data_IF_414074292283
#
_entry.id   IF_414074292283
#
_cell.length_a   1.000
_cell.length_b   1.000
_cell.length_c   1.000
_cell.angle_alpha   90.00
_cell.angle_beta   90.00
_cell.angle_gamma   90.00
#
_symmetry.space_group_name_H-M   'P 1'
#
loop_
_entity.id
_entity.type
_entity.pdbx_description
1 polymer ?
#
# COMPACT_ATOMS: atom_id res chain seq x y z
N UNK A 1 2.84 -9.29 4.10
CA UNK A 1 2.17 -9.20 2.40
C UNK A 1 1.06 -8.52 2.06
N UNK A 2 1.11 -7.55 1.69
CA UNK A 2 -0.42 -6.97 1.43
C UNK A 2 -1.40 -7.11 0.62
N UNK A 3 -2.51 -6.96 0.90
CA UNK A 3 -3.59 -6.94 -0.69
C UNK A 3 -4.54 -5.47 -0.38
N UNK A 4 -4.71 -4.98 -1.66
CA UNK A 4 -5.07 -3.79 -1.99
C UNK A 4 -6.55 -4.02 -2.86
N UNK A 5 -7.44 -3.32 -2.47
CA UNK A 5 -8.55 -3.05 -3.34
C UNK A 5 -9.14 -1.90 -3.32
N UNK A 6 -10.55 -1.25 -3.46
CA UNK A 6 -11.29 -0.29 -3.73
C UNK A 6 -12.58 -0.55 -2.78
N UNK A 7 -13.46 0.51 -2.74
CA UNK A 7 -14.38 0.23 -2.45
C UNK A 7 -15.16 -0.10 -3.73
N UNK A 8 -17.10 -0.69 -3.60
CA UNK A 8 -17.52 -1.33 -4.52
C UNK A 8 -17.98 0.06 -5.50
N UNK A 9 -17.89 -0.10 -6.73
CA UNK A 9 -18.38 1.15 -8.00
C UNK A 9 -17.27 2.29 -7.95
N UNK A 10 -15.42 1.69 -7.93
CA UNK A 10 -15.19 2.80 -7.95
C UNK A 10 -14.61 3.49 -9.56
N UNK A 11 -14.39 4.99 -9.56
CA UNK A 11 -14.17 5.91 -10.42
C UNK A 11 -13.16 5.46 -10.96
N UNK A 12 -12.58 5.90 -12.55
CA UNK A 12 -11.55 5.51 -13.22
C UNK A 12 -10.29 6.05 -11.86
N UNK A 13 -10.39 7.41 -11.34
CA UNK A 13 -9.26 7.70 -11.12
C UNK A 13 -8.90 6.73 -9.14
N UNK A 14 -9.82 6.35 -8.87
CA UNK A 14 -9.64 5.49 -7.76
C UNK A 14 -8.83 4.05 -8.10
N UNK A 15 -9.56 3.54 -9.81
CA UNK A 15 -8.56 2.51 -9.96
C UNK A 15 -7.22 2.40 -10.60
N UNK A 16 -7.00 3.84 -10.66
CA UNK A 16 -5.69 4.59 -11.03
C UNK A 16 -4.57 4.04 -9.80
N UNK A 17 -5.41 5.08 -8.71
CA UNK A 17 -4.48 5.22 -7.48
C UNK A 17 -4.01 3.78 -6.81
N UNK A 18 -5.74 3.14 -6.73
CA UNK A 18 -5.26 1.17 -6.73
C UNK A 18 -4.11 0.37 -7.06
N UNK A 19 -3.70 0.76 -8.30
CA UNK A 19 -3.18 0.51 -9.33
C UNK A 19 -1.49 0.77 -8.81
N UNK A 20 -1.71 2.24 -8.90
CA UNK A 20 -0.34 3.12 -8.18
C UNK A 20 0.53 2.66 -7.25
N UNK A 21 -0.51 2.74 -6.11
CA UNK A 21 -0.50 2.12 -4.71
C UNK A 21 0.13 0.64 -4.91
N UNK A 22 -0.76 -0.47 -5.58
CA UNK A 22 -0.47 -2.07 -5.32
C UNK A 22 0.96 -2.15 -6.09
N UNK A 23 1.27 -1.09 -7.21
CA UNK A 23 2.77 -1.22 -7.80
C UNK A 23 3.69 -0.61 -7.05
N UNK A 24 3.89 0.69 -6.14
CA UNK A 24 4.61 1.25 -4.91
C UNK A 24 4.75 0.54 -3.90
N UNK A 25 3.71 -0.34 -3.50
CA UNK A 25 3.99 -0.97 -2.14
C UNK A 25 4.46 -2.58 -2.41
N UNK A 26 4.52 -2.86 -3.90
CA UNK A 26 4.22 -4.65 -3.69
C UNK A 26 3.32 -5.14 -3.24
N UNK A 27 2.17 -4.83 -3.42
CA UNK A 27 0.87 -5.49 -2.97
C UNK A 27 -0.07 -6.24 -4.22
N UNK A 28 -0.09 -6.93 -3.83
CA UNK A 28 -1.35 -7.89 -4.39
C UNK A 28 -2.62 -7.08 -4.45
N UNK A 29 -3.22 -6.89 -6.07
CA UNK A 29 -4.45 -6.12 -6.21
C UNK A 29 -5.44 -6.67 -6.67
N UNK A 30 -6.68 -7.00 -6.08
CA UNK A 30 -7.87 -7.49 -6.26
C UNK A 30 -9.30 -6.14 -6.56
N UNK A 31 -9.84 -6.59 -8.01
CA UNK A 31 -11.08 -5.84 -8.38
C UNK A 31 -11.91 -5.98 -6.95
N UNK A 32 -12.96 -5.16 -6.23
CA UNK A 32 -13.51 -5.36 -5.33
C UNK A 32 -15.23 -5.87 -6.06
N UNK A 33 -15.69 -5.77 -7.52
CA UNK A 33 -16.70 -6.02 -8.03
C UNK A 33 -18.13 -5.97 -6.99
N UNK A 34 -18.86 -7.05 -6.90
CA UNK A 34 -20.00 -7.17 -5.80
C UNK A 34 -19.78 -7.84 -4.91
N UNK A 35 -18.82 -7.60 -4.39
CA UNK A 35 -18.23 -8.91 -3.08
C UNK A 35 -18.44 -7.89 -1.97
N UNK A 36 -18.97 -8.29 -1.12
CA UNK A 36 -19.50 -7.79 0.42
C UNK A 36 -17.90 -7.82 0.95
N UNK A 37 -17.95 -6.92 1.89
CA UNK A 37 -16.65 -6.63 2.86
C UNK A 37 -16.19 -7.81 3.62
N UNK A 38 -17.68 -8.45 4.20
CA UNK A 38 -17.02 -10.39 4.54
C UNK A 38 -16.12 -11.21 3.78
N UNK A 39 -16.63 -11.06 2.32
CA UNK A 39 -15.93 -11.63 1.85
C UNK A 39 -14.14 -11.10 1.22
N UNK A 40 -14.39 -10.07 0.94
CA UNK A 40 -13.03 -9.27 0.91
C UNK A 40 -12.03 -9.53 1.87
N UNK A 41 -13.06 -9.44 3.46
CA UNK A 41 -12.07 -9.32 4.41
C UNK A 41 -11.31 -11.35 4.62
N UNK A 42 -12.49 -11.93 4.47
CA UNK A 42 -12.03 -13.54 4.05
C UNK A 42 -10.81 -13.91 2.98
N UNK A 43 -11.07 -12.85 2.06
CA UNK A 43 -9.61 -13.16 0.78
C UNK A 43 -8.51 -12.56 1.12
N UNK A 44 -8.68 -11.46 2.38
CA UNK A 44 -7.86 -10.94 2.73
C UNK A 44 -6.66 -11.61 4.05
N UNK A 45 -7.62 -12.45 4.33
CA UNK A 45 -7.24 -13.44 5.45
C UNK A 45 -5.82 -13.48 5.85
N UNK A 46 -5.04 -13.92 6.87
CA UNK A 46 -3.24 -14.40 6.51
C UNK A 46 -2.24 -12.96 5.94
N UNK A 47 -3.00 -11.56 5.49
CA UNK A 47 -2.55 -10.58 4.76
C UNK A 47 -3.46 -8.94 5.69
N UNK A 48 -2.37 -8.15 5.62
CA UNK A 48 -2.71 -6.68 6.15
C UNK A 48 -3.56 -6.16 4.20
N UNK A 49 -5.21 -5.87 4.69
CA UNK A 49 -5.88 -5.58 3.67
C UNK A 49 -6.37 -3.76 3.66
N UNK A 50 -5.92 -3.37 3.01
CA UNK A 50 -6.07 -2.43 2.37
C UNK A 50 -7.00 -1.78 1.51
N UNK A 51 -8.16 -1.38 1.89
CA UNK A 51 -9.20 -0.51 0.79
C UNK A 51 -9.12 0.80 0.75
N UNK A 52 -9.15 1.21 -0.44
CA UNK A 52 -9.50 2.60 -0.81
C UNK A 52 -10.57 2.86 -0.75
N UNK A 53 -11.19 3.66 -0.27
CA UNK A 53 -12.46 4.57 -0.21
C UNK A 53 -12.51 5.51 -1.03
N UNK A 54 -13.65 6.19 -1.42
CA UNK A 54 -14.04 6.73 -2.36
C UNK A 54 -15.31 8.47 -1.99
N UNK A 55 -15.53 9.15 -2.37
CA UNK A 55 -16.01 10.06 -2.17
C UNK A 55 -16.34 11.22 -3.39
N UNK A 56 -17.74 11.07 -3.68
CA UNK A 56 -17.83 12.20 -4.59
C UNK A 56 -17.40 11.63 -6.08
N UNK A 57 -16.45 10.42 -6.32
CA UNK A 57 -16.03 9.83 -7.59
C UNK A 57 -14.34 10.46 -7.03
N UNK A 58 -14.04 10.71 -6.12
CA UNK A 58 -12.87 11.13 -5.98
C UNK A 58 -12.08 10.08 -4.69
N UNK A 59 -10.85 9.69 -4.78
CA UNK A 59 -9.96 8.61 -3.66
C UNK A 59 -10.26 9.15 -2.17
N UNK A 60 -10.69 9.17 -1.29
CA UNK A 60 -10.68 10.00 -0.56
C UNK A 60 -10.53 9.10 1.28
N UNK A 61 -10.19 8.01 1.32
CA UNK A 61 -10.31 7.07 2.35
C UNK A 61 -8.85 6.05 2.06
N UNK A 62 -7.83 5.65 3.03
CA UNK A 62 -7.53 4.41 3.18
C UNK A 62 -8.04 3.77 4.66
N UNK A 63 -8.36 2.49 4.44
CA UNK A 63 -8.51 1.93 5.62
C UNK A 63 -8.13 0.33 5.88
N UNK A 64 -7.20 0.04 6.60
CA UNK A 64 -6.37 -0.84 6.62
C UNK A 64 -7.01 -1.75 7.74
N UNK A 65 -7.16 -3.32 7.70
CA UNK A 65 -7.42 -4.48 8.50
C UNK A 65 -5.98 -5.40 8.59
N UNK A 66 -6.00 -6.07 9.55
CA UNK A 66 -4.76 -6.57 10.22
C UNK A 66 -5.52 -8.02 9.61
N UNK A 67 -4.02 -9.22 9.41
CA UNK A 67 -4.33 -10.45 9.06
C UNK A 67 -5.91 -11.40 9.81
N UNK A 68 -6.38 -10.52 11.07
CA UNK A 68 -7.57 -11.46 11.50
C UNK A 68 -8.83 -10.26 11.15
N UNK A 69 -8.94 -9.24 10.40
CA UNK A 69 -10.17 -8.68 9.64
C UNK A 69 -10.78 -7.71 10.48
N UNK A 70 -9.89 -7.69 11.30
CA UNK A 70 -9.74 -5.68 12.28
C UNK A 70 -9.16 -4.69 11.67
N UNK A 71 -10.42 -3.83 11.15
CA UNK A 71 -9.87 -2.15 11.07
C UNK A 71 -8.97 -1.81 12.35
N UNK A 72 -7.63 -1.55 11.57
CA UNK A 72 -7.04 -1.13 12.93
C UNK A 72 -6.00 0.73 12.57
N UNK A 73 -6.88 1.00 11.45
CA UNK A 73 -6.36 2.58 10.63
C UNK A 73 -7.31 2.98 9.44
N UNK A 74 -7.61 4.27 9.74
CA UNK A 74 -8.49 4.62 8.69
C UNK A 74 -8.01 6.11 8.25
N UNK A 75 -7.45 6.32 7.12
CA UNK A 75 -6.91 7.59 6.75
C UNK A 75 -8.29 8.19 5.75
N UNK A 76 -8.50 9.36 5.98
CA UNK A 76 -9.26 10.25 5.25
C UNK A 76 -8.04 11.00 4.71
N UNK A 77 -7.89 11.50 3.30
CA UNK A 77 -7.45 12.10 2.31
C UNK A 77 -8.02 13.17 1.27
N UNK A 78 -7.34 14.26 0.78
CA UNK A 78 -7.41 14.52 -0.32
C UNK A 78 -6.24 14.18 -1.16
N UNK A 79 -6.36 13.66 -2.58
CA UNK A 79 -4.79 13.40 -3.29
C UNK A 79 -4.29 14.48 -4.42
N UNK A 80 -3.52 14.54 -4.51
CA UNK A 80 -2.70 15.42 -5.78
C UNK A 80 -2.20 14.40 -6.21
N UNK A 81 -2.03 13.71 -7.94
CA UNK A 81 -1.19 12.63 -8.50
C UNK A 81 -0.85 14.13 -9.48
N UNK A 82 0.98 13.83 -9.44
CA UNK A 82 1.72 14.39 -10.52
C UNK A 82 1.70 13.57 -12.03
N UNK A 83 3.21 13.96 -12.71
CA UNK A 83 3.30 13.69 -14.02
C UNK A 83 3.69 11.98 -13.75
N UNK A 84 2.89 11.28 -14.70
CA UNK A 84 3.04 10.00 -14.88
C UNK A 84 4.36 9.62 -14.76
N UNK A 85 4.88 8.58 -13.65
CA UNK A 85 5.59 7.81 -13.66
C UNK A 85 5.75 6.71 -14.40
N UNK A 86 6.23 5.91 -15.22
CA UNK A 86 6.47 4.34 -16.05
C UNK A 86 5.88 3.11 -15.06
N UNK A 87 5.28 2.49 -15.10
CA UNK A 87 4.31 1.45 -14.05
C UNK A 87 5.90 0.50 -14.20
N UNK A 88 6.81 0.44 -14.55
CA UNK A 88 8.27 -0.10 -14.22
C UNK A 88 9.14 0.57 -13.03
N UNK A 89 8.80 1.83 -13.36
CA UNK A 89 9.66 2.44 -11.86
C UNK A 89 9.00 2.41 -10.93
N UNK A 90 7.36 2.35 -10.64
CA UNK A 90 6.73 1.94 -9.50
C UNK A 90 7.10 0.44 -9.30
N UNK A 91 7.22 -0.35 -9.89
CA UNK A 91 7.63 -1.92 -9.61
C UNK A 91 9.06 -2.11 -8.80
N UNK A 92 9.83 -1.31 -9.25
CA UNK A 92 11.54 -1.98 -9.04
C UNK A 92 11.81 -0.76 -7.79
N UNK A 93 12.95 -1.57 -7.33
CA UNK A 93 13.68 -0.91 -6.09
C UNK A 93 13.42 -0.87 -4.85
N UNK A 94 14.78 -0.18 -4.00
CA UNK A 94 15.10 -0.07 -2.78
C UNK A 94 13.58 0.67 -2.25
N UNK A 95 13.09 0.01 -1.09
CA UNK A 95 11.81 0.81 -0.68
C UNK A 95 12.31 1.41 0.94
N UNK A 96 12.33 2.52 0.79
CA UNK A 96 12.50 3.56 1.81
C UNK A 96 11.46 4.16 1.90
N UNK A 97 11.88 4.68 3.57
CA UNK A 97 10.42 5.22 4.48
C UNK A 97 11.49 6.91 5.21
N UNK A 98 10.99 7.80 5.49
CA UNK A 98 11.50 8.83 5.70
C UNK A 98 10.31 9.74 6.06
N UNK A 99 10.43 9.96 7.77
CA UNK A 99 9.86 10.85 8.71
C UNK A 99 10.28 11.33 10.21
N UNK A 100 9.83 12.18 10.68
CA UNK A 100 10.18 12.16 11.83
C UNK A 100 9.39 11.09 13.12
N UNK A 101 10.56 10.74 13.63
CA UNK A 101 9.96 10.38 15.17
C UNK A 101 8.97 10.61 15.88
N UNK A 102 8.80 11.80 15.72
CA UNK A 102 7.96 12.87 16.47
C UNK A 102 6.55 12.64 15.60
N UNK A 103 6.30 12.55 14.46
CA UNK A 103 5.50 12.57 14.06
C UNK A 103 4.39 11.42 14.32
N UNK A 104 2.77 12.34 14.59
CA UNK A 104 2.40 10.77 15.31
C UNK A 104 1.70 9.82 14.04
N UNK A 105 2.15 10.39 12.95
CA UNK A 105 1.58 9.57 11.51
C UNK A 105 2.97 8.39 10.91
N UNK A 106 3.92 9.34 11.50
CA UNK A 106 4.93 8.33 11.52
C UNK A 106 5.07 6.81 12.50
N UNK A 107 4.82 7.44 13.96
CA UNK A 107 4.96 6.43 14.90
C UNK A 107 3.66 5.40 14.62
N UNK A 108 2.53 5.81 14.21
CA UNK A 108 1.50 5.05 13.91
C UNK A 108 1.54 4.30 12.35
N UNK A 109 2.35 4.89 11.03
CA UNK A 109 2.62 3.99 10.13
C UNK A 109 3.84 2.87 10.13
N UNK A 110 5.02 3.56 10.85
CA UNK A 110 5.68 2.85 11.61
C UNK A 110 6.02 1.41 12.21
N UNK A 111 4.75 1.20 13.39
CA UNK A 111 4.16 -0.08 13.38
C UNK A 111 3.79 -1.27 12.58
N UNK A 112 3.28 -0.65 11.34
CA UNK A 112 2.88 -1.56 9.98
C UNK A 112 4.17 -1.73 9.26
N UNK A 113 5.29 -0.98 8.94
CA UNK A 113 6.46 -0.72 7.87
C UNK A 113 7.40 -1.43 8.49
N UNK A 114 7.15 -1.99 9.39
CA UNK A 114 8.54 -2.80 10.49
C UNK A 114 8.36 -4.21 10.35
N UNK A 115 7.06 -4.77 10.65
CA UNK A 115 6.97 -6.17 11.05
C UNK A 115 6.23 -6.87 9.80
N UNK A 116 7.17 -6.39 8.83
CA UNK A 116 7.80 -7.42 7.83
C UNK A 116 9.21 -8.36 8.20
N UNK A 117 9.48 -8.02 9.46
CA UNK A 117 10.50 -8.77 10.30
C UNK A 117 10.39 -10.40 10.85
N UNK A 118 8.74 -10.67 10.82
CA UNK A 118 8.63 -11.79 11.74
C UNK A 118 7.48 -12.74 10.94
N UNK A 119 6.60 -12.13 10.20
CA UNK A 119 5.45 -13.31 9.35
C UNK A 119 6.50 -13.82 7.67
N UNK A 120 6.59 -15.02 8.41
CA UNK A 120 7.01 -15.78 6.90
C UNK A 120 5.91 -16.82 6.95
N UNK A 121 5.28 -16.49 5.87
CA UNK A 121 3.94 -17.60 5.76
C UNK A 121 4.46 -18.50 5.27
N UNK A 122 4.58 -20.13 5.28
CA UNK A 122 4.97 -20.91 4.53
C UNK A 122 4.93 -20.80 3.05
N UNK A 123 5.07 -21.29 1.96
CA UNK A 123 5.40 -20.87 0.58
C UNK A 123 3.95 -21.62 0.07
N UNK A 124 3.65 -22.83 0.61
CA UNK A 124 2.14 -23.76 0.59
C UNK A 124 1.07 -22.58 0.69
N UNK A 125 0.93 -21.44 1.46
CA UNK A 125 -0.61 -20.83 0.98
C UNK A 125 -0.28 -19.57 -0.12
N UNK A 126 0.53 -19.39 -0.83
CA UNK A 126 0.69 -18.51 -1.97
C UNK A 126 -0.01 -19.41 -2.85
N UNK A 127 0.28 -20.29 -3.19
CA UNK A 127 -0.36 -21.32 -4.67
C UNK A 127 -2.04 -20.98 -4.13
N UNK A 128 -2.42 -21.28 -2.77
CA UNK A 128 -3.83 -21.79 -1.94
C UNK A 128 -4.72 -20.20 -2.69
N UNK A 129 -4.36 -18.84 -2.66
CA UNK A 129 -4.82 -17.39 -2.72
C UNK A 129 -4.68 -17.24 -4.43
N UNK A 130 -3.41 -17.53 -5.13
CA UNK A 130 -4.04 -17.79 -6.51
C UNK A 130 -4.68 -19.30 -7.26
N UNK A 131 -4.98 -20.60 -6.71
CA UNK A 131 -5.76 -21.68 -7.31
C UNK A 131 -7.17 -21.02 -7.56
N UNK A 132 -7.77 -19.86 -7.21
CA UNK A 132 -9.13 -19.65 -7.43
C UNK A 132 -9.13 -18.84 -8.83
N UNK A 133 -7.86 -18.18 -9.70
CA UNK A 133 -8.13 -17.42 -11.04
C UNK A 133 -7.83 -18.81 -11.93
N UNK A 134 -9.09 -19.66 -12.74
CA UNK A 134 -8.51 -20.37 -13.80
C UNK A 134 -8.51 -19.37 -14.90
N UNK A 135 -7.34 -18.62 -15.08
CA UNK A 135 -6.93 -18.33 -16.13
C UNK A 135 -5.06 -18.88 -15.78
N UNK A 136 -4.51 -19.41 -16.60
CA UNK A 136 -3.01 -19.96 -16.48
C UNK A 136 -2.31 -18.68 -16.16
N UNK A 137 -1.43 -18.90 -15.06
CA UNK A 137 -0.56 -17.87 -14.45
C UNK A 137 0.25 -17.21 -15.65
N UNK A 138 0.38 -15.95 -15.65
CA UNK A 138 1.72 -15.52 -16.64
C UNK A 138 2.78 -16.46 -16.22
N UNK A 139 3.77 -17.27 -17.24
CA UNK A 139 4.67 -18.40 -17.41
C UNK A 139 5.67 -16.35 -17.15
N UNK A 140 6.62 -17.29 -16.05
CA UNK A 140 7.77 -15.85 -15.55
C UNK A 140 7.14 -14.93 -14.83
N UNK A 141 6.70 -15.01 -13.68
CA UNK A 141 6.78 -14.32 -12.52
C UNK A 141 8.27 -15.07 -11.67
N UNK A 142 9.16 -14.32 -12.30
CA UNK A 142 10.62 -14.38 -11.13
C UNK A 142 10.16 -13.97 -10.10
N UNK A 143 10.55 -15.20 -9.00
CA UNK A 143 10.82 -14.61 -7.26
C UNK A 143 10.35 -13.25 -6.68
N UNK A 144 9.48 -12.90 -6.62
CA UNK A 144 9.20 -11.70 -6.43
C UNK A 144 9.18 -11.75 -4.92
N UNK A 145 11.05 -11.40 -4.50
CA UNK A 145 11.42 -11.64 -3.00
C UNK A 145 10.92 -10.18 -2.56
N UNK A 146 9.65 -9.99 -1.44
CA UNK A 146 9.41 -8.91 -0.72
C UNK A 146 10.59 -8.50 0.21
N UNK A 147 10.85 -6.95 -0.60
CA UNK A 147 12.06 -6.56 -0.13
C UNK A 147 11.89 -5.74 1.35
N UNK A 148 11.77 -5.48 2.75
CA UNK A 148 11.65 -4.65 3.67
C UNK A 148 11.21 -3.49 3.61
N UNK A 149 10.80 -2.40 3.94
CA UNK A 149 11.02 -1.13 4.33
C UNK A 149 12.29 -0.86 5.00
N UNK A 150 12.94 0.58 4.69
CA UNK A 150 13.96 0.71 5.44
C UNK A 150 13.72 1.59 5.78
N UNK A 151 13.85 2.32 7.12
CA UNK A 151 13.86 3.77 7.64
C UNK A 151 15.43 4.17 7.34
N UNK A 152 15.17 5.65 6.90
CA UNK A 152 16.76 6.44 6.48
C UNK A 152 16.55 7.79 7.10
N UNK A 153 15.64 7.83 8.21
CA UNK A 153 15.93 9.52 8.93
C UNK A 153 15.07 10.09 8.16
N UNK A 154 15.22 11.30 8.91
CA UNK A 154 14.60 12.66 8.13
C UNK A 154 15.08 13.00 6.79
N UNK A 155 17.03 12.82 6.65
CA UNK A 155 17.30 13.53 5.49
C UNK A 155 17.32 12.77 4.20
N UNK A 156 16.64 13.25 3.00
CA UNK A 156 16.75 12.67 1.77
C UNK A 156 18.40 12.51 1.13
N UNK A 157 18.49 11.02 1.15
CA UNK A 157 20.02 10.76 0.32
C UNK A 157 19.88 11.05 -1.07
N UNK A 158 21.26 11.56 -1.45
CA UNK A 158 20.92 11.39 -3.02
C UNK A 158 21.29 9.63 -3.83
N UNK A 159 20.33 10.15 -4.88
CA UNK A 159 19.94 8.61 -5.74
C UNK A 159 22.09 7.95 -6.30
N UNK A 160 22.07 7.41 -5.84
CA UNK A 160 23.50 6.34 -6.20
C UNK A 160 22.90 5.65 -7.63
N UNK A 161 22.54 5.87 -8.48
CA UNK A 161 21.82 5.50 -9.67
C UNK A 161 21.09 4.15 -9.24
N UNK A 162 20.92 3.67 -8.46
CA UNK A 162 19.42 2.55 -8.28
C UNK A 162 18.21 2.88 -7.58
N UNK A 163 17.54 2.39 -8.80
CA UNK A 163 15.76 2.59 -8.86
C UNK A 163 15.88 2.17 -7.36
N UNK A 164 14.56 3.65 -6.53
CA UNK A 164 14.37 3.54 -5.33
C UNK A 164 12.74 4.11 -5.33
N UNK A 165 11.92 3.52 -4.54
CA UNK A 165 10.59 4.34 -3.92
C UNK A 165 10.87 4.55 -2.81
N UNK A 166 10.37 5.84 -2.53
CA UNK A 166 10.50 6.63 -1.33
C UNK A 166 9.35 7.13 -1.01
N UNK A 167 8.67 6.68 0.62
CA UNK A 167 7.14 7.46 1.27
C UNK A 167 8.01 8.81 2.14
N UNK A 168 7.75 9.96 1.78
CA UNK A 168 7.64 10.40 3.16
C UNK A 168 6.63 11.09 3.94
N UNK A 169 6.74 10.62 5.29
CA UNK A 169 5.58 10.64 6.12
C UNK A 169 5.99 12.11 6.37
N UNK A 170 4.96 12.94 6.98
CA UNK A 170 4.81 14.30 7.80
C UNK A 170 3.24 14.42 8.13
N UNK A 171 3.69 15.28 8.92
CA UNK A 171 2.38 15.16 9.84
C UNK A 171 0.87 15.46 9.32
N UNK A 172 0.82 15.87 7.92
CA UNK A 172 -0.37 16.53 7.23
C UNK A 172 -0.25 15.83 5.84
N UNK A 173 0.49 14.87 5.68
CA UNK A 173 1.03 14.52 4.30
C UNK A 173 1.87 13.23 4.11
N UNK A 174 1.53 12.08 3.47
CA UNK A 174 2.47 11.24 2.35
C UNK A 174 2.90 11.81 1.19
N UNK A 175 4.05 11.80 0.75
CA UNK A 175 4.19 11.91 -0.41
C UNK A 175 5.30 10.85 -0.94
N UNK A 176 4.50 10.49 -2.09
CA UNK A 176 5.25 9.24 -3.15
C UNK A 176 6.20 9.62 -3.98
N UNK A 177 7.49 9.41 -4.01
CA UNK A 177 8.37 9.13 -5.19
C UNK A 177 8.77 7.95 -5.59
N UNK A 178 8.95 8.00 -6.74
CA UNK A 178 10.10 6.70 -7.28
C UNK A 178 11.06 7.56 -8.06
N UNK A 179 12.03 6.98 -7.76
CA UNK A 179 13.31 7.73 -8.07
C UNK A 179 13.23 9.40 -6.88
N UNK A 180 13.61 10.29 -8.17
CA UNK A 180 13.18 11.44 -7.67
C UNK A 180 12.10 12.46 -8.20
N UNK A 181 11.28 11.39 -8.47
CA UNK A 181 9.83 12.14 -9.17
C UNK A 181 8.72 12.04 -8.21
N UNK A 182 8.53 12.76 -7.30
CA UNK A 182 7.06 12.76 -6.65
C UNK A 182 6.15 12.82 -7.89
N UNK A 183 5.45 11.23 -7.32
CA UNK A 183 4.06 11.35 -8.50
C UNK A 183 2.74 10.83 -7.97
N UNK A 184 2.73 11.03 -6.40
CA UNK A 184 1.85 10.85 -5.61
C UNK A 184 1.41 11.60 -4.33
N UNK A 185 1.23 12.67 -3.97
CA UNK A 185 0.63 13.26 -2.82
C UNK A 185 -0.55 13.20 -1.88
N UNK A 186 -0.67 12.33 -0.68
CA UNK A 186 -1.83 12.37 -0.23
C UNK A 186 -1.90 13.86 1.16
N UNK A 187 -3.16 14.75 1.05
CA UNK A 187 -2.97 15.40 2.52
C UNK A 187 -4.13 14.58 3.30
N UNK A 188 -3.62 14.49 4.52
CA UNK A 188 -3.92 13.96 5.77
C UNK A 188 -4.98 14.94 6.04
N UNK A 189 -6.32 14.77 6.37
CA UNK A 189 -7.34 15.17 6.50
C UNK A 189 -8.22 14.85 7.82
N UNK A 190 -7.95 13.54 8.17
CA UNK A 190 -8.16 12.80 9.73
C UNK A 190 -7.56 11.25 9.70
N UNK A 191 -7.17 10.88 10.49
CA UNK A 191 -6.56 9.45 11.35
C UNK A 191 -7.46 9.19 11.93
N UNK A 192 -8.03 7.73 12.00
CA UNK A 192 -9.09 7.09 13.45
C UNK A 192 -8.26 5.67 13.54
N UNK A 193 -8.21 5.39 14.55
CA UNK A 193 -7.00 4.12 14.78
C UNK A 193 -8.13 3.19 16.08
N UNK A 194 -8.39 2.35 16.15
CA UNK A 194 -8.49 1.11 17.07
C UNK A 194 -7.64 0.33 17.69
N UNK A 195 -6.52 1.06 18.10
CA UNK A 195 -5.33 0.89 18.69
C UNK A 195 -5.83 1.23 20.47
N UNK A 196 -6.90 0.34 21.20
CA UNK A 196 -7.28 0.03 22.47
C UNK A 196 -5.65 -0.13 22.88
N UNK A 197 -5.13 0.43 23.69
CA UNK A 197 -4.25 0.13 24.36
C UNK A 197 -4.16 -0.90 25.74
#
# INVERSE_FOLDING_TARGET
MMLLTSSRKPSFKTKILCKKLALFCDAAYMTRGKMPLSEVLERGSGAVLCIVGEFHGNPGSLSFYDPSGRLFLSLRFSETSFDPVPQAELRYGERLFYGSDSSPLFAFLNMFVIEDKGLVMPPESLNDLFKHNKKDPPKELGEVRAVPWVFKGESKPKSNGAYVRRLYIQDDRLDFYSNDRLFLRLYIKGIKSDITH
#
